data_IF_265104608315
#
_entry.id   IF_265104608315
#
_cell.length_a   1.000
_cell.length_b   1.000
_cell.length_c   1.000
_cell.angle_alpha   90.00
_cell.angle_beta   90.00
_cell.angle_gamma   90.00
#
_symmetry.space_group_name_H-M   'P 1'
#
loop_
_entity.id
_entity.type
_entity.pdbx_description
1 polymer ?
#
# COMPACT_ATOMS: atom_id res chain seq x y z
N UNK A 1 -16.49 2.82 2.95
CA UNK A 1 -15.44 2.90 1.99
C UNK A 1 -15.21 1.09 2.07
N UNK A 2 -15.45 0.86 0.74
CA UNK A 2 -15.24 -0.79 0.39
C UNK A 2 -13.45 -0.92 0.36
N UNK A 3 -12.62 -1.78 1.60
CA UNK A 3 -11.64 -1.70 2.14
C UNK A 3 -11.23 -2.65 1.05
N UNK A 4 -10.11 -2.82 -0.13
CA UNK A 4 -9.48 -3.36 -0.54
C UNK A 4 -8.91 -4.70 0.12
N UNK A 5 -8.26 -4.24 1.20
CA UNK A 5 -7.81 -5.03 2.11
C UNK A 5 -9.36 -6.19 2.49
N UNK A 6 -10.36 -5.83 2.66
CA UNK A 6 -11.52 -6.67 3.25
C UNK A 6 -11.99 -7.60 2.34
N UNK A 7 -11.51 -7.03 1.33
CA UNK A 7 -12.34 -7.30 -0.41
C UNK A 7 -10.80 -8.51 -0.54
N UNK A 8 -10.31 -8.56 -0.02
CA UNK A 8 -8.64 -9.91 -0.70
C UNK A 8 -8.85 -10.35 0.79
N UNK A 9 -9.19 -10.38 1.46
CA UNK A 9 -9.42 -11.11 3.07
C UNK A 9 -10.55 -12.23 2.87
N UNK A 10 -12.10 -11.13 2.22
CA UNK A 10 -12.54 -12.21 1.60
C UNK A 10 -12.90 -13.41 0.74
N UNK A 11 -11.55 -12.68 -0.48
CA UNK A 11 -11.11 -13.43 -1.65
C UNK A 11 -9.80 -13.66 -1.43
N UNK A 12 -9.29 -15.06 -1.28
CA UNK A 12 -7.55 -14.98 -0.84
C UNK A 12 -7.29 -15.09 -2.47
N UNK A 13 -7.77 -16.20 -3.45
CA UNK A 13 -7.58 -16.07 -4.65
C UNK A 13 -7.36 -15.00 -5.71
N UNK A 14 -8.19 -13.88 -5.24
CA UNK A 14 -7.89 -12.85 -6.33
C UNK A 14 -6.34 -11.53 -5.51
N UNK A 15 -5.77 -12.12 -3.97
CA UNK A 15 -4.62 -11.58 -3.56
C UNK A 15 -3.82 -11.60 -4.82
N UNK A 16 -3.43 -12.76 -5.23
CA UNK A 16 -2.67 -12.62 -6.84
C UNK A 16 -2.87 -12.09 -7.54
N UNK A 17 -3.94 -12.01 -7.99
CA UNK A 17 -4.34 -11.10 -9.50
C UNK A 17 -4.48 -9.66 -9.08
N UNK A 18 -4.35 -9.24 -8.06
CA UNK A 18 -4.77 -7.71 -7.62
C UNK A 18 -3.28 -7.18 -6.99
N UNK A 19 -2.60 -8.10 -5.97
CA UNK A 19 -1.09 -7.84 -5.70
C UNK A 19 -0.39 -8.33 -6.79
N UNK A 20 0.04 -9.36 -7.11
CA UNK A 20 1.03 -10.37 -7.55
C UNK A 20 1.53 -11.71 -6.39
N UNK A 21 0.68 -11.05 -5.60
CA UNK A 21 1.41 -11.72 -4.11
C UNK A 21 0.21 -13.00 -3.64
N UNK A 22 0.63 -14.48 -3.70
CA UNK A 22 -0.06 -15.35 -3.06
C UNK A 22 -0.32 -15.24 -1.69
N UNK A 23 -1.80 -15.66 -1.14
CA UNK A 23 -2.61 -15.03 0.09
C UNK A 23 -1.21 -14.85 1.69
N UNK A 24 -1.00 -16.17 1.23
CA UNK A 24 0.06 -16.57 2.59
C UNK A 24 1.70 -15.91 2.70
N UNK A 25 1.96 -15.49 1.34
CA UNK A 25 3.04 -14.53 0.98
C UNK A 25 2.61 -13.29 1.80
N UNK A 26 1.95 -12.78 1.36
CA UNK A 26 0.92 -11.13 1.90
C UNK A 26 0.84 -11.19 3.15
N UNK A 27 0.13 -12.11 3.61
CA UNK A 27 0.18 -12.54 5.45
C UNK A 27 1.30 -12.06 6.40
N UNK A 28 2.51 -12.98 5.92
CA UNK A 28 4.06 -12.91 6.07
C UNK A 28 4.49 -11.28 5.96
N UNK A 29 4.60 -10.89 4.89
CA UNK A 29 4.33 -9.21 4.43
C UNK A 29 4.04 -8.63 5.67
N UNK A 30 2.86 -8.95 6.22
CA UNK A 30 1.86 -7.88 6.87
C UNK A 30 2.41 -8.16 8.45
N UNK A 31 2.67 -9.35 8.88
CA UNK A 31 3.14 -9.30 10.26
C UNK A 31 4.61 -9.11 10.32
N UNK A 32 5.51 -9.10 9.23
CA UNK A 32 6.74 -8.78 9.47
C UNK A 32 7.00 -7.04 9.15
N UNK A 33 5.88 -6.62 8.76
CA UNK A 33 5.82 -4.80 8.16
C UNK A 33 5.28 -4.20 9.57
N UNK A 34 4.52 -5.06 10.44
CA UNK A 34 3.90 -4.50 11.38
C UNK A 34 4.70 -4.46 12.86
N UNK A 35 5.26 -5.65 12.44
CA UNK A 35 6.55 -5.80 13.57
C UNK A 35 7.87 -4.48 13.25
N UNK A 36 7.81 -4.55 12.10
CA UNK A 36 9.40 -3.35 12.12
C UNK A 36 8.76 -2.05 12.33
N UNK A 37 7.11 -1.38 11.86
CA UNK A 37 6.40 -0.16 12.28
C UNK A 37 6.62 -0.11 13.75
N UNK A 38 6.25 -0.95 14.69
CA UNK A 38 6.67 -1.22 15.61
C UNK A 38 8.07 -0.63 16.43
N UNK A 39 8.87 -1.73 15.71
CA UNK A 39 10.23 -1.33 16.43
C UNK A 39 10.81 -0.42 15.90
N UNK A 40 10.01 0.76 14.54
CA UNK A 40 11.05 1.81 14.56
C UNK A 40 9.48 2.82 15.13
N UNK A 41 8.57 3.00 15.46
CA UNK A 41 8.28 3.54 16.41
C UNK A 41 8.37 3.47 17.71
N UNK A 42 8.88 2.66 18.28
CA UNK A 42 9.54 2.15 19.68
C UNK A 42 11.29 3.25 19.47
N UNK A 43 11.79 2.66 18.40
CA UNK A 43 13.09 3.63 18.42
C UNK A 43 12.58 5.16 18.21
N UNK A 44 12.08 5.75 17.52
CA UNK A 44 11.55 7.24 17.46
C UNK A 44 11.19 7.59 18.91
N UNK A 45 10.52 7.16 19.56
CA UNK A 45 10.10 7.22 21.06
C UNK A 45 11.48 7.06 21.90
N UNK A 46 12.04 5.71 21.90
CA UNK A 46 13.38 5.83 22.92
C UNK A 46 13.91 7.21 22.34
N UNK A 47 14.10 7.80 21.47
CA UNK A 47 15.42 8.73 20.58
C UNK A 47 14.75 10.23 21.20
N UNK A 48 13.40 10.08 21.81
CA UNK A 48 12.96 11.46 22.25
C UNK A 48 12.68 11.71 23.55
N UNK A 49 13.85 12.85 23.51
CA UNK A 49 14.12 13.55 25.09
C UNK A 49 12.62 14.15 25.20
N UNK A 50 11.04 13.63 25.96
CA UNK A 50 10.43 14.55 26.07
C UNK A 50 9.99 14.89 27.45
N UNK A 51 9.68 15.52 27.61
CA UNK A 51 9.60 16.37 28.96
C UNK A 51 8.01 16.26 29.31
N UNK A 52 7.55 16.65 28.18
CA UNK A 52 5.48 16.38 28.42
C UNK A 52 4.99 15.30 27.34
N UNK A 53 3.95 14.31 28.07
CA UNK A 53 3.89 13.15 27.09
C UNK A 53 3.20 13.31 25.81
N UNK A 54 3.46 13.06 24.80
CA UNK A 54 3.29 13.09 23.75
C UNK A 54 1.63 12.68 23.21
N UNK A 55 0.86 13.59 22.56
CA UNK A 55 -0.12 13.66 22.48
C UNK A 55 -1.60 14.62 21.56
N UNK A 56 -0.51 15.95 20.76
CA UNK A 56 -0.61 16.31 20.04
C UNK A 56 -1.27 15.74 18.56
N UNK A 57 -1.20 14.93 18.36
CA UNK A 57 -1.30 14.32 16.61
C UNK A 57 -2.13 13.96 16.26
N UNK A 58 -2.90 14.01 15.52
CA UNK A 58 -4.16 13.39 14.74
C UNK A 58 -3.85 12.26 14.34
N UNK A 59 -4.92 10.90 15.33
CA UNK A 59 -4.53 9.72 15.00
C UNK A 59 -4.58 9.01 13.42
N UNK A 60 -4.05 8.25 12.96
CA UNK A 60 -3.86 8.21 11.54
C UNK A 60 -5.05 7.84 11.06
N UNK A 61 -5.42 8.13 10.32
CA UNK A 61 -7.03 7.47 9.37
C UNK A 61 -7.04 6.54 9.25
N UNK A 62 -5.96 5.46 8.89
CA UNK A 62 -5.90 4.47 8.08
C UNK A 62 -4.78 3.41 9.18
N UNK A 63 -5.40 2.05 9.46
CA UNK A 63 -4.69 1.07 9.95
C UNK A 63 -3.54 1.06 9.47
N UNK A 64 -2.12 0.28 9.61
CA UNK A 64 -0.56 0.35 8.81
C UNK A 64 -1.09 -1.22 8.26
N UNK A 65 -2.31 -1.75 8.30
CA UNK A 65 -2.57 -2.93 7.23
C UNK A 65 -3.48 -2.84 6.07
N UNK A 66 -3.85 -1.39 6.26
CA UNK A 66 -4.25 -1.18 4.87
C UNK A 66 -4.01 0.33 3.98
N UNK A 67 -2.54 0.64 4.78
CA UNK A 67 -1.63 1.67 4.31
C UNK A 67 -0.63 0.72 3.25
N UNK A 68 -0.14 -1.11 3.92
CA UNK A 68 0.64 -1.34 3.03
C UNK A 68 0.15 -2.40 1.67
N UNK A 69 -1.50 -2.48 2.40
CA UNK A 69 -1.90 -3.07 0.28
C UNK A 69 -2.77 -1.79 -0.11
N UNK A 70 -2.60 -0.60 0.55
CA UNK A 70 -2.83 0.87 -0.68
C UNK A 70 -1.56 0.77 -1.34
N UNK A 71 -0.22 0.60 -0.44
CA UNK A 71 1.26 0.36 -1.18
C UNK A 71 1.27 -0.33 -2.11
N UNK A 72 0.99 -1.43 -1.99
CA UNK A 72 0.80 -2.18 -2.75
C UNK A 72 0.39 -2.73 -4.14
N UNK A 73 -0.77 -2.38 -3.91
CA UNK A 73 -1.64 -1.54 -4.85
C UNK A 73 -1.24 -0.65 -5.94
N UNK A 74 -0.57 0.34 -5.51
CA UNK A 74 -0.24 1.84 -5.92
C UNK A 74 1.20 1.14 -7.02
N UNK A 75 2.18 0.49 -6.29
CA UNK A 75 3.50 0.38 -6.81
C UNK A 75 2.85 -1.17 -8.01
N UNK A 76 2.07 -2.12 -8.01
CA UNK A 76 1.62 -2.50 -8.81
C UNK A 76 1.15 -2.28 -9.91
N UNK A 77 0.37 -1.07 -9.69
CA UNK A 77 -0.15 -0.07 -10.77
C UNK A 77 1.29 0.52 -11.55
N UNK A 78 2.14 1.38 -11.06
CA UNK A 78 3.15 1.90 -11.38
C UNK A 78 3.83 0.90 -12.61
N UNK A 79 4.22 -0.15 -11.88
CA UNK A 79 5.23 -1.20 -13.20
C UNK A 79 4.16 -1.43 -14.12
N UNK A 80 2.34 -1.77 -14.04
CA UNK A 80 1.84 -2.31 -15.45
C UNK A 80 1.77 -0.57 -15.95
N UNK A 81 1.99 0.53 -15.61
CA UNK A 81 2.40 1.91 -16.79
C UNK A 81 3.38 2.05 -17.26
N UNK A 82 4.19 1.39 -16.48
CA UNK A 82 5.94 1.50 -17.40
C UNK A 82 6.14 0.60 -18.46
N UNK A 83 5.32 -0.93 -17.90
CA UNK A 83 5.53 -1.74 -19.00
C UNK A 83 4.69 -1.47 -20.19
N UNK A 84 3.48 -0.89 -20.23
CA UNK A 84 2.45 -0.73 -21.03
C UNK A 84 2.76 0.38 -21.87
N UNK A 85 3.44 1.47 -20.94
CA UNK A 85 4.59 2.91 -21.69
C UNK A 85 5.66 2.03 -22.66
N UNK A 86 6.21 0.86 -22.50
CA UNK A 86 7.09 0.43 -22.70
C UNK A 86 6.80 -0.30 -24.45
N UNK A 87 5.73 -1.12 -24.18
CA UNK A 87 5.18 -2.02 -25.30
C UNK A 87 4.63 -1.31 -26.05
N UNK A 88 4.22 0.14 -26.05
CA UNK A 88 3.14 1.27 -26.79
C UNK A 88 3.93 2.33 -27.44
N UNK A 89 5.06 2.71 -26.73
CA UNK A 89 6.24 3.58 -26.48
C UNK A 89 5.24 4.91 -26.44
N UNK A 90 4.42 5.01 -25.82
CA UNK A 90 3.21 6.18 -25.27
C UNK A 90 4.33 6.35 -23.73
N UNK A 91 3.86 7.61 -23.63
CA UNK A 91 4.06 8.48 -22.38
C UNK A 91 3.26 8.54 -21.17
N UNK A 92 3.33 7.93 -20.01
CA UNK A 92 2.30 7.91 -18.49
C UNK A 92 0.99 9.31 -18.65
N UNK A 93 1.12 10.16 -19.44
CA UNK A 93 -0.22 11.09 -19.62
C UNK A 93 -1.04 10.90 -20.79
N UNK A 94 -0.37 10.24 -21.73
CA UNK A 94 -1.23 9.96 -22.99
C UNK A 94 -1.96 8.72 -22.33
N UNK A 95 -1.63 7.97 -21.93
CA UNK A 95 -1.83 6.59 -21.28
C UNK A 95 -3.46 6.82 -20.37
N UNK A 96 -3.20 7.67 -19.50
CA UNK A 96 -3.92 9.07 -18.63
C UNK A 96 -5.28 9.38 -19.90
N UNK A 97 -5.11 10.29 -20.06
CA UNK A 97 -5.80 10.63 -21.83
C UNK A 97 -6.65 9.76 -22.15
N UNK A 98 -5.93 8.56 -22.37
CA UNK A 98 -6.49 7.51 -23.13
C UNK A 98 -7.86 6.77 -22.55
N UNK A 99 -7.25 6.80 -21.34
CA UNK A 99 -8.12 6.59 -19.85
C UNK A 99 -9.41 7.29 -19.53
N UNK A 100 -9.52 8.42 -19.45
CA UNK A 100 -10.30 9.75 -19.41
C UNK A 100 -11.30 9.82 -20.92
N UNK A 101 -10.47 10.10 -22.02
CA UNK A 101 -10.94 10.36 -23.29
C UNK A 101 -11.95 9.27 -23.97
N UNK A 102 -12.04 8.14 -23.20
CA UNK A 102 -13.10 6.96 -23.52
C UNK A 102 -14.54 6.96 -22.65
N UNK A 103 -14.81 8.33 -21.84
CA UNK A 103 -15.25 7.85 -21.57
C UNK A 103 -16.87 9.45 -21.91
#
# INVERSE_FOLDING_TARGET
MSNISEYIQNNPHESHRLLGLKYEQLQQLLEKAIKLHHQKQQLVESKKTRIIQGGGGRKPKLSPSEQIILTLTYLRQLTTFQLLGIQFGVSEMQMISLTIGCQ
#
